data_IF_425907546088
#
_entry.id   IF_425907546088
#
_cell.length_a   1.000
_cell.length_b   1.000
_cell.length_c   1.000
_cell.angle_alpha   90.00
_cell.angle_beta   90.00
_cell.angle_gamma   90.00
#
_symmetry.space_group_name_H-M   'P 1'
#
loop_
_entity.id
_entity.type
_entity.pdbx_description
1 polymer ?
#
# COMPACT_ATOMS: atom_id res chain seq x y z
N UNK A 1 10.97 -45.45 -57.50
CA UNK A 1 12.62 -44.81 -57.39
C UNK A 1 12.47 -43.48 -56.51
N UNK A 2 13.18 -43.41 -55.27
CA UNK A 2 13.05 -42.49 -54.26
C UNK A 2 13.60 -41.39 -54.94
N UNK A 3 13.42 -40.01 -54.41
CA UNK A 3 14.51 -39.06 -54.20
C UNK A 3 13.96 -38.31 -52.95
N UNK A 4 14.51 -38.27 -51.82
CA UNK A 4 13.65 -37.90 -50.68
C UNK A 4 14.65 -36.50 -50.61
N UNK A 5 14.19 -35.18 -50.92
CA UNK A 5 14.59 -33.96 -51.00
C UNK A 5 14.73 -33.27 -48.99
N UNK A 6 15.91 -33.78 -48.33
CA UNK A 6 16.62 -33.39 -47.17
C UNK A 6 16.42 -32.06 -47.36
N UNK A 7 15.61 -31.26 -46.35
CA UNK A 7 15.57 -29.54 -46.25
C UNK A 7 16.69 -29.65 -44.43
N UNK A 8 17.58 -29.35 -44.34
CA UNK A 8 18.61 -28.89 -43.67
C UNK A 8 18.61 -27.37 -42.95
N UNK A 9 17.76 -27.34 -42.05
CA UNK A 9 17.31 -25.88 -41.42
C UNK A 9 18.28 -26.25 -40.01
N UNK A 10 19.51 -25.20 -41.02
CA UNK A 10 20.29 -25.10 -39.78
C UNK A 10 19.87 -24.00 -38.24
N UNK A 11 19.73 -24.55 -37.11
CA UNK A 11 19.49 -23.90 -36.12
C UNK A 11 20.79 -22.54 -36.04
N UNK A 12 20.64 -21.10 -36.36
CA UNK A 12 21.71 -20.32 -35.65
C UNK A 12 22.07 -20.22 -34.08
N UNK A 13 23.20 -20.32 -34.08
CA UNK A 13 23.62 -20.25 -32.70
C UNK A 13 23.49 -18.74 -32.12
N UNK A 14 23.25 -19.08 -30.71
CA UNK A 14 22.55 -17.80 -29.72
C UNK A 14 24.07 -17.38 -28.90
N UNK A 15 24.28 -16.15 -29.41
CA UNK A 15 25.09 -15.02 -28.76
C UNK A 15 25.64 -15.36 -27.59
N UNK A 16 26.68 -15.35 -27.18
CA UNK A 16 27.13 -15.44 -25.45
C UNK A 16 27.28 -13.97 -25.24
N UNK A 17 26.62 -13.50 -23.87
CA UNK A 17 27.23 -12.72 -23.40
C UNK A 17 27.33 -11.34 -23.48
N UNK A 18 26.22 -10.35 -23.16
CA UNK A 18 26.52 -9.09 -22.94
C UNK A 18 26.83 -8.46 -21.39
N UNK A 19 27.63 -7.76 -21.37
CA UNK A 19 28.39 -7.44 -20.15
C UNK A 19 27.29 -6.29 -18.98
N UNK A 20 27.02 -7.37 -18.16
CA UNK A 20 25.57 -6.60 -17.38
C UNK A 20 26.09 -5.00 -17.16
N UNK A 21 25.41 -4.17 -17.98
CA UNK A 21 25.26 -2.69 -17.53
C UNK A 21 24.72 -2.45 -16.09
N UNK A 22 26.17 -1.55 -15.41
CA UNK A 22 26.09 -1.47 -13.61
C UNK A 22 24.81 -0.39 -13.87
N UNK A 23 23.62 -0.91 -13.75
CA UNK A 23 21.94 0.23 -13.48
C UNK A 23 22.71 0.86 -12.52
N UNK A 24 22.65 2.02 -13.12
CA UNK A 24 23.22 3.36 -11.44
C UNK A 24 21.99 3.26 -10.44
N UNK A 25 21.85 3.35 -9.36
CA UNK A 25 21.17 3.09 -8.40
C UNK A 25 20.61 4.81 -7.78
N UNK A 26 19.56 4.72 -9.05
CA UNK A 26 18.51 6.13 -9.03
C UNK A 26 18.09 5.88 -7.27
N UNK A 27 18.15 6.69 -6.45
CA UNK A 27 17.72 6.63 -4.78
C UNK A 27 16.37 7.30 -5.27
N UNK A 28 15.27 6.50 -5.86
CA UNK A 28 14.26 6.83 -5.99
C UNK A 28 13.58 7.05 -4.25
N UNK A 29 12.99 8.25 -3.83
CA UNK A 29 12.25 7.83 -2.69
C UNK A 29 11.73 6.29 -2.32
N UNK A 30 12.32 5.60 -1.83
CA UNK A 30 11.82 4.15 -1.72
C UNK A 30 10.43 4.51 -0.94
N UNK A 31 9.14 4.57 -1.83
CA UNK A 31 7.85 3.87 -1.09
C UNK A 31 8.64 2.45 -0.54
N UNK A 32 7.39 3.11 1.14
CA UNK A 32 8.07 1.40 1.66
C UNK A 32 7.45 0.26 1.10
N UNK A 33 7.89 -0.54 0.33
CA UNK A 33 7.14 -1.93 -1.25
C UNK A 33 7.54 -3.08 0.30
N UNK A 34 8.38 -3.22 1.40
CA UNK A 34 8.75 -4.34 1.92
C UNK A 34 8.40 -4.14 3.51
N UNK A 35 7.60 -5.05 4.11
CA UNK A 35 7.44 -5.18 5.15
C UNK A 35 8.69 -5.24 6.28
N UNK A 36 10.04 -4.98 6.12
CA UNK A 36 11.84 -5.09 6.50
C UNK A 36 11.36 -3.33 6.68
N UNK A 37 11.08 -2.67 6.03
CA UNK A 37 10.78 -0.89 5.86
C UNK A 37 10.30 -0.75 7.18
N UNK A 38 9.17 -1.30 7.58
CA UNK A 38 8.50 -1.00 8.93
C UNK A 38 8.92 -1.76 9.97
N UNK A 39 9.97 -3.08 10.25
CA UNK A 39 10.50 -3.83 11.28
C UNK A 39 11.42 -2.64 12.54
N UNK A 40 11.47 -2.17 12.05
CA UNK A 40 12.25 -0.92 13.12
C UNK A 40 11.30 0.15 13.93
N UNK A 41 10.09 0.04 13.33
CA UNK A 41 9.72 0.76 14.29
C UNK A 41 8.79 0.16 15.45
N UNK A 42 8.16 0.87 16.74
CA UNK A 42 7.99 0.53 18.16
C UNK A 42 6.38 -0.14 17.50
N UNK A 43 5.73 -0.61 18.44
CA UNK A 43 4.27 -0.98 17.86
C UNK A 43 3.32 0.15 18.31
N UNK A 44 3.74 1.35 18.77
CA UNK A 44 2.67 2.24 18.92
C UNK A 44 3.33 3.54 17.58
N UNK A 45 3.98 3.25 17.14
CA UNK A 45 3.97 4.07 15.56
C UNK A 45 4.02 3.32 14.84
N UNK A 46 4.30 1.39 14.57
CA UNK A 46 3.30 0.49 13.58
C UNK A 46 1.69 1.14 13.64
N UNK A 47 0.70 1.38 14.53
CA UNK A 47 -0.20 1.83 15.03
C UNK A 47 -0.37 3.40 14.18
N UNK A 48 0.24 4.38 14.66
CA UNK A 48 0.20 5.11 14.39
C UNK A 48 0.42 5.13 12.82
N UNK A 49 1.47 5.23 12.06
CA UNK A 49 1.73 4.59 10.86
C UNK A 49 0.28 4.14 9.83
N UNK A 50 -0.50 2.97 10.57
CA UNK A 50 -1.42 2.58 10.10
C UNK A 50 -2.66 3.82 9.97
N UNK A 51 -2.54 4.47 11.04
CA UNK A 51 -3.73 5.35 11.34
C UNK A 51 -3.60 6.52 10.32
N UNK A 52 -2.51 6.88 10.21
CA UNK A 52 -1.92 8.07 9.12
C UNK A 52 -2.36 7.54 7.65
N UNK A 53 -1.69 6.30 7.36
CA UNK A 53 -2.14 5.70 6.11
C UNK A 53 -3.58 5.34 5.63
N UNK A 54 -4.15 4.91 6.53
CA UNK A 54 -6.37 5.24 6.32
C UNK A 54 -6.19 6.36 6.34
N UNK A 55 -5.55 7.52 6.90
CA UNK A 55 -6.33 8.98 6.55
C UNK A 55 -5.68 9.46 5.11
N UNK A 56 -4.90 9.47 4.77
CA UNK A 56 -4.08 9.64 2.96
C UNK A 56 -5.22 8.58 2.40
N UNK A 57 -5.41 7.21 2.78
CA UNK A 57 -6.16 6.08 1.65
C UNK A 57 -7.34 7.05 1.88
N UNK A 58 -8.18 7.53 2.79
CA UNK A 58 -9.22 8.27 2.57
C UNK A 58 -9.62 9.73 2.14
N UNK A 59 -8.27 10.39 2.20
CA UNK A 59 -8.14 11.61 1.56
C UNK A 59 -8.01 11.41 -0.15
N UNK A 60 -6.79 10.51 -0.77
CA UNK A 60 -6.86 10.10 -2.18
C UNK A 60 -8.37 9.33 -2.90
N UNK A 61 -8.97 8.52 -2.29
CA UNK A 61 -10.61 8.11 -2.82
C UNK A 61 -11.47 8.96 -2.73
N UNK A 62 -10.80 10.11 -1.65
CA UNK A 62 -11.92 11.86 -2.20
C UNK A 62 -11.42 12.29 -3.56
N UNK A 63 -9.90 12.81 -3.57
CA UNK A 63 -9.91 13.34 -4.40
C UNK A 63 -9.85 12.89 -6.01
N UNK A 64 -10.26 11.22 -5.71
CA UNK A 64 -10.48 10.51 -7.27
C UNK A 64 -11.79 10.35 -7.45
N UNK A 65 -12.50 10.76 -6.51
CA UNK A 65 -14.12 11.34 -6.57
C UNK A 65 -14.45 12.35 -6.74
N UNK A 66 -13.88 13.38 -6.09
CA UNK A 66 -13.89 15.00 -6.77
C UNK A 66 -13.05 15.12 -8.04
N UNK A 67 -12.43 14.09 -8.97
CA UNK A 67 -11.71 14.61 -10.15
C UNK A 67 -10.50 15.74 -10.04
N UNK A 68 -10.02 15.57 -8.04
CA UNK A 68 -9.30 16.73 -8.07
C UNK A 68 -9.62 17.65 -7.79
N UNK A 69 -10.98 17.97 -7.35
CA UNK A 69 -11.63 19.12 -6.72
C UNK A 69 -11.13 19.55 -5.57
N UNK A 70 -10.00 20.11 -5.26
CA UNK A 70 -9.69 20.62 -3.72
C UNK A 70 -10.20 21.47 -3.08
N UNK A 71 -10.85 23.04 -3.63
CA UNK A 71 -11.13 23.81 -3.16
C UNK A 71 -12.23 24.55 -3.44
N UNK A 72 -13.45 24.85 -3.09
CA UNK A 72 -14.46 25.21 -3.59
C UNK A 72 -13.97 27.12 -3.64
N UNK A 73 -13.78 27.71 -4.40
CA UNK A 73 -13.30 29.31 -4.65
C UNK A 73 -15.09 29.95 -4.59
N UNK A 74 -15.11 30.94 -3.25
CA UNK A 74 -16.27 31.45 -3.57
C UNK A 74 -16.40 32.62 -4.70
N UNK A 75 -17.69 31.95 -5.21
CA UNK A 75 -17.82 32.46 -6.65
C UNK A 75 -17.57 32.00 -8.09
N UNK A 76 -16.98 30.65 -7.80
CA UNK A 76 -17.44 29.55 -9.36
C UNK A 76 -18.42 28.56 -8.84
N UNK A 77 -19.14 29.16 -9.99
CA UNK A 77 -20.11 27.85 -10.05
C UNK A 77 -20.19 26.55 -10.40
N UNK A 78 -18.34 25.95 -11.22
CA UNK A 78 -18.27 24.62 -11.25
C UNK A 78 -16.59 24.36 -10.91
N UNK A 79 -16.43 23.53 -9.79
CA UNK A 79 -15.14 23.78 -9.56
C UNK A 79 -14.70 22.88 -10.99
N UNK A 80 -13.43 23.61 -11.68
CA UNK A 80 -12.39 22.63 -12.34
C UNK A 80 -11.90 21.74 -12.13
N UNK A 81 -12.24 20.32 -12.89
CA UNK A 81 -10.95 19.24 -12.44
C UNK A 81 -9.65 19.20 -13.00
N UNK A 82 -9.25 19.64 -11.99
CA UNK A 82 -7.40 19.34 -12.32
C UNK A 82 -7.04 18.08 -12.40
N UNK A 83 -6.95 17.38 -13.75
CA UNK A 83 -6.49 16.37 -14.11
C UNK A 83 -4.77 15.72 -13.27
N UNK A 84 -4.12 16.97 -13.03
CA UNK A 84 -2.92 16.39 -12.30
C UNK A 84 -2.74 16.11 -11.19
N UNK A 85 -3.82 16.83 -10.29
CA UNK A 85 -4.04 16.60 -8.60
C UNK A 85 -5.06 15.57 -8.31
N UNK A 86 -5.32 14.80 -9.52
CA UNK A 86 -6.17 13.03 -9.09
C UNK A 86 -5.02 12.32 -8.95
N UNK A 87 -5.30 11.72 -7.67
CA UNK A 87 -4.04 10.47 -7.68
C UNK A 87 -4.13 8.94 -8.15
N UNK A 88 -3.06 8.73 -8.90
CA UNK A 88 -3.24 7.55 -9.88
C UNK A 88 -3.85 6.01 -9.00
N UNK A 89 -4.77 5.26 -9.94
CA UNK A 89 -5.74 4.42 -9.13
C UNK A 89 -4.62 3.04 -8.37
N UNK A 90 -3.63 3.15 -8.89
CA UNK A 90 -2.06 2.10 -8.25
C UNK A 90 -2.05 2.76 -6.82
N UNK A 91 -2.17 3.58 -6.40
CA UNK A 91 -2.00 4.08 -5.34
C UNK A 91 -2.43 3.57 -4.12
N UNK A 92 -4.15 3.54 -4.44
CA UNK A 92 -4.79 3.13 -3.57
C UNK A 92 -4.25 1.27 -3.22
N UNK A 93 -3.80 0.74 -4.04
CA UNK A 93 -3.42 -0.13 -3.68
C UNK A 93 -2.67 -0.91 -2.87
N UNK A 94 -1.17 0.81 -3.35
CA UNK A 94 0.05 0.52 -2.41
C UNK A 94 -0.10 0.54 -0.67
N UNK A 95 -1.04 1.74 -0.42
CA UNK A 95 -1.75 2.18 0.89
C UNK A 95 -2.32 0.54 1.32
N UNK A 96 -3.32 0.19 1.01
CA UNK A 96 -3.52 -0.76 1.36
C UNK A 96 -2.76 -1.58 2.07
N UNK A 97 -1.69 -2.05 1.36
CA UNK A 97 -0.94 -2.97 1.10
C UNK A 97 0.17 -2.34 2.20
N UNK A 98 0.44 -1.20 2.43
CA UNK A 98 1.78 -0.55 3.33
C UNK A 98 0.72 -0.71 5.13
N UNK A 99 -0.71 -0.54 4.93
CA UNK A 99 -1.84 -0.98 6.16
C UNK A 99 -1.68 -2.18 6.65
N UNK A 100 -1.81 -2.97 5.73
CA UNK A 100 -1.67 -4.48 6.06
C UNK A 100 -0.21 -4.91 6.17
N UNK A 101 0.95 -4.50 5.96
CA UNK A 101 2.39 -4.52 6.33
C UNK A 101 2.60 -4.30 7.98
N UNK A 102 1.77 -3.28 8.34
CA UNK A 102 2.53 -3.00 9.89
C UNK A 102 1.74 -3.39 10.13
N UNK A 103 -0.13 -4.03 10.18
CA UNK A 103 -0.54 -4.78 11.13
C UNK A 103 -0.05 -5.74 11.45
N UNK A 104 0.64 -6.72 10.33
CA UNK A 104 0.60 -7.60 10.43
C UNK A 104 2.12 -8.12 11.30
N UNK A 105 3.23 -6.88 11.53
CA UNK A 105 3.98 -6.98 12.15
C UNK A 105 3.64 -6.54 13.53
N UNK A 106 2.57 -5.72 13.89
CA UNK A 106 2.01 -5.74 15.49
C UNK A 106 1.62 -7.06 15.75
N UNK A 107 0.98 -7.65 14.62
CA UNK A 107 0.30 -9.40 15.02
C UNK A 107 1.26 -10.11 15.61
N UNK A 108 1.98 -10.28 14.18
CA UNK A 108 3.25 -11.03 14.74
C UNK A 108 4.13 -10.60 16.12
N UNK A 109 3.98 -9.70 16.06
CA UNK A 109 4.62 -9.03 17.87
C UNK A 109 3.93 -9.85 18.96
N UNK A 110 2.32 -9.56 19.23
CA UNK A 110 1.38 -10.23 19.55
C UNK A 110 1.48 -11.48 19.92
N UNK A 111 1.64 -12.29 18.99
CA UNK A 111 2.25 -13.45 18.59
C UNK A 111 3.25 -14.07 19.68
N UNK A 112 4.23 -13.47 19.50
CA UNK A 112 5.27 -13.66 20.06
C UNK A 112 5.56 -13.25 21.62
N UNK A 113 4.87 -12.28 21.65
CA UNK A 113 4.25 -12.15 23.40
C UNK A 113 3.31 -13.43 24.27
N UNK A 114 2.79 -13.92 22.92
CA UNK A 114 2.19 -15.17 23.70
C UNK A 114 0.75 -14.73 23.76
N UNK A 115 0.28 -13.26 23.12
CA UNK A 115 -1.21 -12.42 22.71
C UNK A 115 -2.46 -13.63 22.16
N UNK A 116 -3.26 -13.91 22.77
CA UNK A 116 -4.17 -15.01 21.90
C UNK A 116 -5.25 -14.03 21.12
N UNK A 117 -5.42 -15.03 19.90
CA UNK A 117 -6.71 -13.82 19.56
C UNK A 117 -7.88 -12.95 20.37
N UNK A 118 -8.36 -13.58 21.10
CA UNK A 118 -9.27 -12.89 21.90
C UNK A 118 -8.97 -11.80 22.59
N UNK A 119 -7.87 -12.14 23.34
CA UNK A 119 -7.10 -10.87 23.97
C UNK A 119 -6.45 -9.45 22.79
N UNK A 120 -6.09 -10.27 22.07
CA UNK A 120 -6.11 -8.94 21.23
C UNK A 120 -6.92 -7.91 20.84
N UNK A 121 -8.40 -8.57 20.48
CA UNK A 121 -9.50 -7.76 19.87
C UNK A 121 -9.91 -7.04 20.86
N UNK A 122 -9.66 -7.50 22.01
CA UNK A 122 -10.11 -6.85 23.31
C UNK A 122 -9.61 -5.33 23.95
N UNK A 123 -8.11 -5.89 23.48
CA UNK A 123 -6.98 -4.62 23.40
C UNK A 123 -7.55 -3.60 22.75
N UNK A 124 -7.99 -3.92 21.07
CA UNK A 124 -8.19 -2.99 19.94
C UNK A 124 -9.30 -2.49 20.12
N UNK A 125 -10.27 -3.24 21.14
CA UNK A 125 -11.70 -2.38 20.91
C UNK A 125 -11.47 -1.61 22.08
N UNK A 126 -10.91 -1.73 23.49
CA UNK A 126 -10.52 -1.18 24.37
C UNK A 126 -10.01 0.15 23.89
N UNK A 127 -8.66 0.16 23.15
CA UNK A 127 -8.28 1.05 23.00
C UNK A 127 -9.03 1.98 21.39
N UNK A 128 -10.07 1.43 21.15
CA UNK A 128 -10.68 2.45 19.92
C UNK A 128 -12.14 2.96 20.78
N UNK A 129 -12.30 2.35 22.16
CA UNK A 129 -13.42 3.08 23.01
C UNK A 129 -12.81 4.43 23.74
N UNK A 130 -11.55 4.10 24.05
CA UNK A 130 -10.81 4.90 24.12
C UNK A 130 -10.57 6.18 23.85
N UNK A 131 -10.37 5.98 22.28
CA UNK A 131 -10.35 6.58 21.66
C UNK A 131 -11.25 7.88 21.35
N UNK A 132 -11.96 7.15 21.92
CA UNK A 132 -13.80 7.83 21.47
C UNK A 132 -14.25 7.34 19.34
N UNK A 133 -13.87 6.46 19.15
CA UNK A 133 -13.89 6.03 17.70
C UNK A 133 -15.32 4.86 18.29
N UNK A 134 -15.76 4.62 19.07
CA UNK A 134 -16.71 3.44 18.97
C UNK A 134 -17.60 4.41 20.46
N UNK A 135 -18.88 4.60 20.27
CA UNK A 135 -19.59 4.58 21.18
C UNK A 135 -19.96 3.69 22.08
N UNK A 136 -19.81 3.51 23.54
CA UNK A 136 -20.33 2.67 24.11
C UNK A 136 -21.81 2.51 24.30
N UNK A 137 -22.61 1.86 23.52
CA UNK A 137 -23.98 1.53 23.54
C UNK A 137 -24.87 1.40 25.02
N UNK A 138 -23.76 1.71 25.76
CA UNK A 138 -24.48 1.90 27.21
C UNK A 138 -24.86 2.60 27.66
N UNK A 139 -24.88 3.94 27.14
CA UNK A 139 -25.23 5.39 27.29
C UNK A 139 -26.32 6.10 26.90
N UNK A 140 -27.25 4.94 26.25
CA UNK A 140 -28.16 5.32 25.39
C UNK A 140 -29.68 4.77 26.89
N UNK A 141 -29.58 5.41 27.26
CA UNK A 141 -30.85 5.36 28.33
C UNK A 141 -31.54 7.44 28.85
#
# INVERSE_FOLDING_TARGET
MQVARAFSSVRPARPTVAPATQRAAVIVRVKPTKTSDFSGLSNEELVGKALELKRELAQTKWLQRTRGIGEFKAGESQPQPDPEKVPKGHLNKHIRRQIAQCLTLVRQRQISEGIDRNTARKIEKAAALAGGLLQSSAKAL
#
